data_IF_426148082568
#
_entry.id   IF_426148082568
#
_cell.length_a   1.000
_cell.length_b   1.000
_cell.length_c   1.000
_cell.angle_alpha   90.00
_cell.angle_beta   90.00
_cell.angle_gamma   90.00
#
_symmetry.space_group_name_H-M   'P 1'
#
loop_
_entity.id
_entity.type
_entity.pdbx_description
1 polymer ?
#
# COMPACT_ATOMS: atom_id res chain seq x y z
N UNK A 1 -43.14 -13.08 -5.76
CA UNK A 1 -41.53 -13.06 -5.53
C UNK A 1 -41.01 -11.54 -4.39
N UNK A 2 -40.99 -11.83 -3.03
CA UNK A 2 -40.89 -10.22 -2.73
C UNK A 2 -39.56 -9.53 -2.50
N UNK A 3 -39.15 -8.43 -2.78
CA UNK A 3 -38.32 -7.58 -2.65
C UNK A 3 -37.83 -7.37 -1.27
N UNK A 4 -36.93 -8.83 -1.44
CA UNK A 4 -35.57 -8.57 -0.07
C UNK A 4 -35.19 -7.40 0.26
N UNK A 5 -35.81 -6.91 0.91
CA UNK A 5 -35.24 -5.75 1.88
C UNK A 5 -33.81 -5.26 2.21
N UNK A 6 -33.47 -4.82 0.95
CA UNK A 6 -31.54 -4.88 1.43
C UNK A 6 -31.42 -3.54 1.89
N UNK A 7 -32.36 -2.81 2.67
CA UNK A 7 -32.11 -2.03 3.81
C UNK A 7 -31.82 -2.31 5.03
N UNK A 8 -32.11 -3.69 5.50
CA UNK A 8 -31.69 -4.58 6.50
C UNK A 8 -30.76 -5.30 6.58
N UNK A 9 -29.78 -4.95 5.33
CA UNK A 9 -27.96 -5.55 5.00
C UNK A 9 -27.16 -4.43 5.75
N UNK A 10 -26.06 -4.60 6.27
CA UNK A 10 -24.90 -4.32 6.70
C UNK A 10 -24.49 -2.87 5.71
N UNK A 11 -23.93 -1.67 6.30
CA UNK A 11 -24.11 -0.23 5.29
C UNK A 11 -22.75 -0.47 4.43
N UNK A 12 -21.90 -1.48 4.71
CA UNK A 12 -20.43 -1.85 3.99
C UNK A 12 -20.35 -3.05 2.88
N UNK A 13 -21.81 -3.72 2.49
CA UNK A 13 -21.70 -4.76 1.51
C UNK A 13 -21.48 -4.27 0.23
N UNK A 14 -20.24 -4.81 -0.52
CA UNK A 14 -20.41 -4.89 -1.39
C UNK A 14 -20.74 -4.97 -2.79
N UNK A 15 -21.92 -5.95 -2.64
CA UNK A 15 -23.11 -6.29 -3.70
C UNK A 15 -24.34 -4.97 -3.24
N UNK A 16 -23.74 -3.93 -2.92
CA UNK A 16 -25.12 -3.17 -2.47
C UNK A 16 -24.27 -1.69 -3.44
N UNK A 17 -23.08 -2.32 -3.48
CA UNK A 17 -22.07 -0.93 -4.39
C UNK A 17 -21.64 -1.46 -6.09
N UNK A 18 -22.28 -2.81 -6.07
CA UNK A 18 -22.01 -3.51 -7.68
C UNK A 18 -20.60 -3.36 -7.70
N UNK A 19 -19.52 -3.85 -6.53
CA UNK A 19 -18.33 -4.26 -6.82
C UNK A 19 -18.45 -5.69 -6.87
N UNK A 20 -19.25 -6.47 -5.92
CA UNK A 20 -19.40 -7.72 -6.14
C UNK A 20 -20.69 -8.33 -6.75
N UNK A 21 -20.87 -9.07 -7.35
CA UNK A 21 -22.31 -9.41 -7.83
C UNK A 21 -22.38 -11.09 -7.49
N UNK A 22 -22.75 -10.76 -6.42
CA UNK A 22 -23.91 -11.94 -6.30
C UNK A 22 -24.65 -12.08 -7.11
N UNK A 23 -24.74 -13.07 -8.28
CA UNK A 23 -26.21 -13.25 -9.00
C UNK A 23 -26.99 -13.15 -8.23
N UNK A 24 -28.42 -13.01 -9.00
CA UNK A 24 -29.75 -12.35 -8.50
C UNK A 24 -30.23 -13.65 -7.94
N UNK A 25 -29.68 -15.04 -7.85
CA UNK A 25 -30.12 -15.82 -7.57
C UNK A 25 -29.30 -16.85 -6.34
N UNK A 26 -27.84 -16.19 -6.30
CA UNK A 26 -27.34 -16.71 -5.00
C UNK A 26 -27.08 -15.79 -3.74
N UNK A 27 -28.19 -16.33 -2.91
CA UNK A 27 -28.26 -16.02 -1.19
C UNK A 27 -26.78 -15.75 -0.44
N UNK A 28 -26.96 -14.38 -0.25
CA UNK A 28 -25.81 -14.43 0.60
C UNK A 28 -25.98 -14.90 1.43
N UNK A 29 -24.81 -16.18 1.93
CA UNK A 29 -25.11 -17.20 2.81
C UNK A 29 -24.86 -16.15 4.04
N UNK A 30 -26.11 -16.95 4.97
CA UNK A 30 -26.17 -16.75 6.31
C UNK A 30 -24.74 -16.41 7.26
N UNK A 31 -23.66 -16.93 6.66
CA UNK A 31 -22.51 -17.59 7.34
C UNK A 31 -20.72 -16.33 7.18
N UNK A 32 -21.45 -14.95 6.86
CA UNK A 32 -20.69 -13.86 7.32
C UNK A 32 -21.14 -13.48 8.38
N UNK A 33 -20.14 -13.81 9.42
CA UNK A 33 -20.17 -13.42 10.83
C UNK A 33 -19.72 -11.63 11.33
N UNK A 34 -20.51 -11.66 11.42
CA UNK A 34 -20.42 -9.65 11.97
C UNK A 34 -18.96 -9.61 12.64
N UNK A 35 -18.46 -10.41 13.46
CA UNK A 35 -17.01 -9.86 14.03
C UNK A 35 -15.91 -9.76 12.62
N UNK A 36 -16.26 -10.52 11.97
CA UNK A 36 -15.09 -10.30 10.39
C UNK A 36 -15.16 -8.66 10.42
N UNK A 37 -16.36 -8.14 10.44
CA UNK A 37 -16.16 -6.83 10.28
C UNK A 37 -15.63 -5.77 10.90
N UNK A 38 -15.81 -6.35 12.56
CA UNK A 38 -15.41 -5.55 13.63
C UNK A 38 -13.90 -5.34 13.93
N UNK A 39 -13.04 -6.40 13.14
CA UNK A 39 -11.64 -6.91 13.43
C UNK A 39 -11.04 -6.07 12.39
N UNK A 40 -11.89 -5.10 11.39
CA UNK A 40 -10.69 -4.31 10.58
C UNK A 40 -10.51 -2.54 11.32
N UNK A 41 -10.32 -2.48 12.54
CA UNK A 41 -10.05 -1.15 13.57
C UNK A 41 -8.73 -1.67 13.91
N UNK A 42 -7.98 -2.72 13.87
CA UNK A 42 -6.66 -3.06 14.64
C UNK A 42 -5.63 -2.17 13.56
N UNK A 43 -5.95 -1.08 14.66
CA UNK A 43 -4.13 -0.50 14.08
C UNK A 43 -2.70 -1.47 14.25
N UNK A 44 -2.28 -1.68 12.75
CA UNK A 44 -1.05 -2.33 12.78
C UNK A 44 0.09 -2.15 14.16
N UNK A 45 -0.44 -2.99 15.04
CA UNK A 45 1.17 -3.01 16.12
C UNK A 45 2.43 -2.64 15.19
N UNK A 46 3.06 -1.53 15.24
CA UNK A 46 4.23 -1.12 14.58
C UNK A 46 5.11 -0.99 14.90
N UNK A 47 6.51 -0.72 14.78
CA UNK A 47 7.37 -0.18 15.32
C UNK A 47 7.40 1.37 14.88
N UNK A 48 7.25 2.12 15.89
CA UNK A 48 7.28 3.58 15.30
C UNK A 48 9.42 4.06 15.01
N UNK A 49 8.81 4.82 14.23
CA UNK A 49 9.95 5.23 13.54
C UNK A 49 11.10 5.51 15.07
N UNK A 50 12.15 5.49 15.04
CA UNK A 50 12.90 5.78 16.25
C UNK A 50 13.42 7.22 16.28
N UNK A 51 12.91 8.61 16.34
CA UNK A 51 13.17 9.71 16.33
C UNK A 51 14.07 10.24 17.30
N UNK A 52 13.75 9.76 18.71
CA UNK A 52 14.73 10.33 19.82
C UNK A 52 16.07 9.70 19.39
N UNK A 53 16.60 8.77 19.27
CA UNK A 53 17.55 7.95 18.60
C UNK A 53 18.51 9.47 17.41
N UNK A 54 17.73 10.04 16.56
CA UNK A 54 17.85 10.60 15.61
C UNK A 54 17.97 12.43 15.75
N UNK A 55 17.66 12.57 16.83
CA UNK A 55 17.11 14.01 16.90
C UNK A 55 17.98 15.08 16.91
N UNK A 56 19.02 14.78 17.20
CA UNK A 56 20.34 15.61 16.86
C UNK A 56 20.38 15.86 15.91
N UNK A 57 20.65 14.37 14.70
CA UNK A 57 20.94 14.53 13.60
C UNK A 57 19.64 15.56 12.85
N UNK A 58 18.43 15.38 12.86
CA UNK A 58 17.12 15.51 12.45
C UNK A 58 17.54 17.15 12.63
N UNK A 59 17.75 17.63 14.02
CA UNK A 59 18.08 18.99 14.21
C UNK A 59 18.92 19.85 13.66
N UNK A 60 20.41 19.12 13.21
CA UNK A 60 21.02 19.46 12.64
C UNK A 60 20.96 19.68 10.95
N UNK A 61 20.17 19.08 10.72
CA UNK A 61 20.06 18.78 8.93
C UNK A 61 18.67 19.84 9.06
N UNK A 62 17.19 19.72 9.18
CA UNK A 62 15.85 20.67 9.27
C UNK A 62 16.40 21.80 10.04
N UNK A 63 17.00 22.25 10.46
CA UNK A 63 17.68 23.66 11.29
C UNK A 63 18.40 24.22 10.29
N UNK A 64 19.48 23.90 9.38
CA UNK A 64 20.54 23.96 8.96
C UNK A 64 19.78 24.94 7.90
N UNK A 65 20.56 26.27 7.51
CA UNK A 65 20.51 27.31 6.87
C UNK A 65 20.39 26.58 5.12
N UNK A 66 21.18 25.92 4.95
CA UNK A 66 21.00 24.49 3.87
C UNK A 66 19.47 24.46 3.78
N UNK A 67 19.13 23.76 4.23
CA UNK A 67 17.37 23.03 4.33
C UNK A 67 16.62 24.15 4.46
N UNK A 68 16.85 25.05 5.38
CA UNK A 68 15.44 25.83 5.74
C UNK A 68 15.84 27.36 5.10
N UNK A 69 16.77 27.11 3.64
CA UNK A 69 16.97 28.47 2.62
C UNK A 69 15.46 29.46 2.53
N UNK A 70 15.45 30.40 3.34
CA UNK A 70 14.32 31.44 2.83
C UNK A 70 14.70 32.74 1.84
N UNK A 71 15.45 32.98 0.87
CA UNK A 71 15.53 33.69 0.47
C UNK A 71 13.95 34.57 -0.14
N UNK A 72 14.07 36.25 0.43
CA UNK A 72 13.04 36.74 0.01
C UNK A 72 11.93 36.66 -1.47
N UNK A 73 12.76 35.42 -2.50
CA UNK A 73 12.04 35.08 -3.51
C UNK A 73 12.30 33.82 -4.52
N UNK A 74 13.02 33.02 -3.57
CA UNK A 74 13.34 31.65 -4.08
C UNK A 74 13.04 30.87 -2.98
N UNK A 75 12.20 29.70 -3.43
CA UNK A 75 11.23 28.47 -2.12
C UNK A 75 12.19 27.68 -2.56
N UNK A 76 12.65 27.14 -1.53
CA UNK A 76 13.34 25.82 -2.08
C UNK A 76 14.93 25.43 -0.67
N UNK A 77 15.41 23.85 -0.99
CA UNK A 77 16.60 23.59 -0.44
C UNK A 77 17.56 24.06 -1.16
N UNK A 78 18.83 24.29 -0.48
CA UNK A 78 19.94 24.51 -1.46
C UNK A 78 21.15 23.18 -1.26
N UNK A 79 21.46 23.29 -1.63
CA UNK A 79 22.65 21.52 -1.86
C UNK A 79 22.87 21.41 -0.16
N UNK A 80 22.14 20.75 0.39
CA UNK A 80 22.11 19.93 1.80
C UNK A 80 22.89 18.81 1.44
N UNK A 81 23.51 17.61 0.60
CA UNK A 81 23.63 16.52 0.49
C UNK A 81 24.97 16.00 1.14
N UNK A 82 25.79 16.81 1.58
CA UNK A 82 26.79 16.23 2.11
C UNK A 82 26.30 16.41 3.50
N UNK A 83 25.53 17.59 4.02
CA UNK A 83 24.93 17.58 5.28
C UNK A 83 23.88 16.35 5.61
N UNK A 84 23.27 16.26 4.82
CA UNK A 84 22.29 15.24 4.81
C UNK A 84 22.63 13.64 5.08
N UNK A 85 23.87 13.60 4.27
CA UNK A 85 24.46 12.20 4.70
C UNK A 85 25.80 11.89 5.34
N UNK A 86 26.12 13.29 6.13
CA UNK A 86 26.95 13.31 7.56
C UNK A 86 26.63 12.49 8.24
N UNK A 87 25.99 11.76 8.77
CA UNK A 87 26.59 10.43 9.92
C UNK A 87 27.39 10.69 11.28
N UNK A 88 27.79 11.70 11.15
CA UNK A 88 28.56 12.27 12.28
C UNK A 88 28.00 12.40 13.66
N UNK A 89 26.91 13.04 13.53
CA UNK A 89 25.80 12.81 14.63
C UNK A 89 24.93 11.89 15.01
N UNK A 90 25.08 10.92 14.39
CA UNK A 90 24.48 9.10 14.51
C UNK A 90 25.70 8.75 15.28
N UNK A 91 24.95 8.03 16.42
CA UNK A 91 25.92 7.39 17.29
C UNK A 91 26.06 5.88 16.21
N UNK A 92 26.85 5.74 16.84
CA UNK A 92 27.82 4.50 16.28
C UNK A 92 27.23 2.92 16.18
N UNK A 93 25.78 2.58 16.92
CA UNK A 93 25.23 1.95 17.64
C UNK A 93 23.79 1.24 17.23
N UNK A 94 23.51 2.15 16.40
CA UNK A 94 21.67 2.31 15.84
C UNK A 94 21.30 1.08 14.63
N UNK A 95 20.41 0.93 14.62
CA UNK A 95 19.77 0.36 13.22
C UNK A 95 20.25 0.78 11.79
N UNK A 96 21.20 -0.33 11.01
CA UNK A 96 21.17 0.15 9.78
C UNK A 96 20.15 0.27 8.62
N UNK A 97 18.75 -0.05 9.17
CA UNK A 97 18.20 0.04 8.03
C UNK A 97 17.57 1.62 8.50
N UNK A 98 17.26 1.49 9.97
CA UNK A 98 16.89 3.53 10.06
C UNK A 98 17.84 4.11 9.57
N UNK A 99 19.61 3.73 9.84
CA UNK A 99 20.29 4.41 9.48
C UNK A 99 20.38 5.29 8.00
N UNK A 100 20.40 3.95 7.02
CA UNK A 100 20.26 3.73 5.68
C UNK A 100 18.38 4.78 4.90
N UNK A 101 17.43 4.63 5.70
CA UNK A 101 16.08 4.98 5.59
C UNK A 101 16.41 6.68 5.56
N UNK A 102 16.59 7.04 6.92
CA UNK A 102 16.39 8.33 7.05
C UNK A 102 17.24 9.32 6.21
N UNK A 103 18.36 9.50 6.07
CA UNK A 103 19.29 10.34 4.83
C UNK A 103 18.50 10.40 3.52
N UNK A 104 18.12 9.51 2.83
CA UNK A 104 17.53 8.91 1.86
C UNK A 104 16.06 9.57 1.76
N UNK A 105 15.30 9.43 2.27
CA UNK A 105 14.20 10.01 2.89
C UNK A 105 14.09 11.89 2.81
N UNK A 106 15.19 12.15 3.94
CA UNK A 106 15.02 13.70 4.28
C UNK A 106 16.29 13.90 2.03
N UNK A 107 16.86 13.55 1.60
CA UNK A 107 17.47 13.52 0.24
C UNK A 107 16.21 13.77 -0.82
N UNK A 108 15.12 12.97 -0.55
CA UNK A 108 14.35 12.84 -1.40
C UNK A 108 13.46 13.95 -1.61
N UNK A 109 13.23 14.58 0.08
CA UNK A 109 12.19 15.72 0.44
C UNK A 109 13.09 17.08 -0.34
N UNK A 110 14.16 17.09 0.23
CA UNK A 110 15.08 18.44 -0.44
C UNK A 110 15.03 18.32 -1.81
N UNK A 111 16.01 17.31 -2.74
CA UNK A 111 16.05 17.46 -4.23
C UNK A 111 14.56 17.62 -4.69
N UNK A 112 13.72 16.81 -4.62
CA UNK A 112 12.36 16.12 -5.87
C UNK A 112 11.15 16.94 -4.93
N UNK A 113 10.86 16.79 -3.76
CA UNK A 113 9.67 17.18 -2.92
C UNK A 113 9.89 18.98 -3.23
N UNK A 114 10.59 19.37 -1.78
CA UNK A 114 10.96 21.11 -1.76
C UNK A 114 11.82 21.72 -2.81
N UNK A 115 12.62 20.60 -3.21
CA UNK A 115 13.42 21.28 -4.91
C UNK A 115 14.51 22.31 -4.30
N UNK A 116 15.14 22.18 -5.32
CA UNK A 116 16.84 23.29 -5.35
C UNK A 116 17.03 24.70 -5.60
N UNK A 117 15.74 24.04 -6.95
CA UNK A 117 16.01 24.90 -8.37
C UNK A 117 14.47 25.55 -8.85
N UNK A 118 13.30 24.69 -8.38
CA UNK A 118 12.14 25.45 -8.91
C UNK A 118 10.98 24.65 -8.57
N UNK A 119 9.90 24.99 -7.88
CA UNK A 119 9.12 23.80 -7.45
C UNK A 119 8.14 23.14 -8.42
N UNK A 120 9.00 21.36 -8.81
CA UNK A 120 8.45 20.54 -9.98
C UNK A 120 6.60 20.87 -9.55
N UNK A 121 5.73 20.81 -10.63
CA UNK A 121 4.58 21.20 -10.28
C UNK A 121 4.27 19.90 -10.24
N UNK A 122 3.90 19.05 -9.08
CA UNK A 122 3.51 18.18 -8.59
C UNK A 122 1.54 18.15 -8.72
N UNK A 123 1.17 19.55 -8.97
CA UNK A 123 0.29 19.86 -9.21
C UNK A 123 -0.29 19.63 -10.91
N UNK A 124 0.90 20.13 -11.10
CA UNK A 124 0.19 19.91 -12.89
C UNK A 124 -0.01 18.42 -13.18
N UNK A 125 0.42 17.60 -12.72
CA UNK A 125 0.17 16.19 -13.43
C UNK A 125 0.22 14.90 -12.67
N UNK A 126 -0.62 13.68 -12.47
CA UNK A 126 -0.70 12.92 -11.66
C UNK A 126 1.14 12.08 -11.92
N UNK A 127 1.40 12.10 -13.25
CA UNK A 127 3.04 11.89 -13.49
C UNK A 127 3.86 12.10 -12.85
N UNK A 128 3.75 13.46 -12.79
CA UNK A 128 4.80 14.62 -12.27
C UNK A 128 4.79 14.09 -10.26
N UNK A 129 3.75 14.23 -9.91
CA UNK A 129 3.07 13.57 -8.52
C UNK A 129 3.70 12.72 -8.06
N UNK A 130 3.42 11.23 -9.18
CA UNK A 130 4.29 10.25 -9.19
C UNK A 130 5.55 9.66 -8.95
N UNK A 131 5.77 10.30 -10.24
CA UNK A 131 7.37 10.02 -10.29
C UNK A 131 8.50 10.73 -9.90
N UNK A 132 7.74 12.60 -9.13
CA UNK A 132 8.83 12.97 -7.96
C UNK A 132 8.96 12.56 -6.45
N UNK A 133 7.72 12.45 -6.38
CA UNK A 133 7.44 12.33 -5.11
C UNK A 133 6.73 11.29 -4.62
N UNK A 134 5.91 10.23 -5.14
CA UNK A 134 5.24 9.22 -4.70
C UNK A 134 6.51 7.87 -4.50
N UNK A 135 6.72 7.39 -6.29
CA UNK A 135 7.31 6.17 -6.25
C UNK A 135 8.72 6.73 -5.29
N UNK A 136 10.17 7.93 -5.67
CA UNK A 136 10.98 7.55 -5.10
C UNK A 136 11.00 7.56 -3.25
N UNK A 137 9.90 7.80 -3.00
CA UNK A 137 9.41 7.84 -1.52
C UNK A 137 9.07 6.60 -0.91
N UNK A 138 8.18 5.97 -1.64
CA UNK A 138 7.85 4.66 -1.73
C UNK A 138 9.57 3.49 -1.84
N UNK A 139 10.08 3.72 -2.79
CA UNK A 139 10.93 2.91 -3.29
C UNK A 139 12.29 2.95 -1.67
N UNK A 140 11.94 3.50 -1.42
CA UNK A 140 12.79 3.95 -0.24
C UNK A 140 12.54 3.29 0.66
N UNK A 141 11.28 2.92 1.60
CA UNK A 141 10.58 2.05 2.14
C UNK A 141 10.90 0.78 1.79
N UNK A 142 10.85 0.43 0.35
CA UNK A 142 10.85 -0.83 -0.17
C UNK A 142 12.34 -1.33 -0.35
N UNK A 143 13.21 -0.77 -0.48
CA UNK A 143 14.96 -1.02 -0.51
C UNK A 143 15.32 -1.87 1.21
N UNK A 144 14.94 -0.67 1.99
CA UNK A 144 15.06 -0.56 3.57
C UNK A 144 14.49 -2.26 3.97
N UNK A 145 13.73 -2.88 3.69
CA UNK A 145 13.21 -4.55 3.63
C UNK A 145 14.39 -5.19 3.97
N UNK A 146 14.88 -5.90 4.81
CA UNK A 146 15.55 -6.76 4.59
C UNK A 146 15.31 -8.54 3.84
N UNK A 147 16.45 -8.66 3.32
CA UNK A 147 16.14 -9.84 2.45
C UNK A 147 15.02 -9.62 1.43
N UNK A 148 14.29 -8.70 1.18
CA UNK A 148 13.36 -8.66 0.56
C UNK A 148 14.22 -8.03 -0.84
N UNK A 149 14.20 -8.92 -1.62
CA UNK A 149 14.40 -8.10 -3.28
C UNK A 149 13.76 -7.61 -3.92
N UNK A 150 12.57 -7.06 -3.73
CA UNK A 150 11.42 -6.07 -4.12
C UNK A 150 12.23 -5.17 -4.98
N UNK A 151 11.49 -5.64 -6.49
CA UNK A 151 11.20 -4.68 -7.38
C UNK A 151 10.11 -3.69 -6.87
N UNK A 152 10.08 -2.57 -7.07
CA UNK A 152 8.78 -1.36 -6.72
C UNK A 152 9.29 -1.26 -8.35
N UNK A 153 7.80 -2.10 -8.99
CA UNK A 153 7.55 -1.32 -10.21
C UNK A 153 6.77 -0.47 -10.55
N UNK A 154 7.11 0.61 -11.25
CA UNK A 154 6.62 1.93 -11.91
C UNK A 154 6.01 2.13 -13.01
N UNK A 155 4.82 2.60 -13.15
CA UNK A 155 3.90 2.96 -13.87
C UNK A 155 2.80 1.55 -14.63
N UNK A 156 1.37 1.78 -14.96
CA UNK A 156 0.85 0.37 -15.79
C UNK A 156 1.26 -0.56 -15.79
N UNK A 157 1.68 -1.22 -15.07
CA UNK A 157 2.43 -2.70 -14.49
C UNK A 157 1.32 -3.31 -14.42
N UNK A 158 1.50 -4.87 -15.38
CA UNK A 158 0.21 -5.93 -15.51
C UNK A 158 0.26 -6.71 -14.49
N UNK A 159 -0.63 -6.35 -13.59
CA UNK A 159 -1.13 -6.93 -12.67
C UNK A 159 -0.73 -8.79 -12.96
N UNK A 160 0.35 -9.67 -12.76
CA UNK A 160 -0.12 -10.74 -13.49
C UNK A 160 -0.77 -11.86 -12.76
N UNK A 161 -0.96 -11.73 -11.40
CA UNK A 161 -1.96 -12.12 -10.31
C UNK A 161 -3.22 -12.71 -11.36
N UNK A 162 -3.13 -11.70 -11.94
CA UNK A 162 -4.69 -12.26 -12.84
C UNK A 162 -4.79 -12.96 -14.14
N UNK A 163 -3.47 -13.39 -14.18
CA UNK A 163 -3.65 -13.88 -15.29
C UNK A 163 -3.92 -15.29 -15.58
N UNK A 164 -3.76 -16.37 -13.87
CA UNK A 164 -4.46 -17.44 -13.42
C UNK A 164 -5.90 -17.19 -13.19
N UNK A 165 -6.39 -16.37 -13.83
CA UNK A 165 -8.04 -16.67 -13.19
C UNK A 165 -8.60 -15.74 -14.68
N UNK A 166 -7.55 -16.07 -16.00
CA UNK A 166 -7.79 -15.31 -17.62
C UNK A 166 -9.03 -14.50 -17.53
N UNK A 167 -8.73 -12.99 -16.65
CA UNK A 167 -9.22 -12.15 -16.29
C UNK A 167 -8.08 -10.87 -17.32
N UNK A 168 -8.83 -9.80 -17.64
CA UNK A 168 -8.04 -8.98 -18.57
C UNK A 168 -7.25 -8.05 -17.60
N UNK A 169 -6.40 -7.62 -18.20
CA UNK A 169 -5.27 -7.05 -17.88
C UNK A 169 -5.58 -5.51 -17.18
N UNK A 170 -5.12 -5.72 -15.60
CA UNK A 170 -5.35 -4.44 -14.58
C UNK A 170 -4.17 -4.10 -14.83
N UNK A 171 -3.87 -2.50 -14.54
CA UNK A 171 -2.94 -1.58 -14.98
C UNK A 171 -2.35 -0.95 -13.07
N UNK A 172 -1.31 -1.11 -12.58
CA UNK A 172 -1.49 -0.71 -11.27
C UNK A 172 -0.24 0.87 -11.75
N UNK A 173 -0.44 1.95 -11.11
CA UNK A 173 0.28 2.89 -10.93
C UNK A 173 1.76 2.40 -10.34
N UNK A 174 1.61 1.72 -9.29
CA UNK A 174 2.78 0.88 -8.77
C UNK A 174 2.79 -0.19 -7.99
N UNK A 175 3.73 -1.55 -8.38
CA UNK A 175 3.43 -2.54 -7.72
C UNK A 175 4.84 -3.28 -6.88
N UNK A 176 4.86 -3.27 -5.64
CA UNK A 176 5.89 -3.80 -5.08
C UNK A 176 5.68 -5.37 -4.98
N UNK A 177 6.92 -6.05 -5.63
CA UNK A 177 6.99 -7.72 -6.00
C UNK A 177 7.75 -8.51 -5.11
N UNK A 178 8.00 -9.39 -4.63
CA UNK A 178 8.67 -10.60 -4.46
C UNK A 178 9.61 -10.75 -5.87
N UNK A 179 10.63 -10.61 -5.62
CA UNK A 179 11.21 -10.78 -6.92
C UNK A 179 11.63 -12.36 -7.53
N UNK A 180 12.04 -13.29 -5.93
CA UNK A 180 12.28 -14.49 -6.09
C UNK A 180 11.31 -15.75 -6.65
N UNK A 181 10.30 -14.96 -6.57
CA UNK A 181 8.51 -15.66 -6.50
C UNK A 181 7.89 -14.80 -7.23
N UNK A 182 8.21 -13.75 -8.22
CA UNK A 182 6.91 -12.81 -8.83
C UNK A 182 5.50 -13.14 -8.56
N UNK A 183 5.35 -12.48 -6.72
CA UNK A 183 3.85 -12.26 -6.17
C UNK A 183 4.35 -10.99 -5.52
N UNK A 184 2.88 -10.10 -5.58
CA UNK A 184 3.04 -9.16 -5.22
C UNK A 184 2.61 -9.19 -3.62
N UNK A 185 3.12 -7.83 -2.77
CA UNK A 185 3.06 -7.33 -1.74
C UNK A 185 1.84 -5.80 -1.54
N UNK A 186 2.23 -5.02 -2.44
CA UNK A 186 1.58 -3.75 -2.44
C UNK A 186 1.30 -3.82 -3.67
N UNK A 187 -0.15 -2.67 -3.87
CA UNK A 187 -0.42 -1.78 -4.76
C UNK A 187 -0.63 -0.17 -4.33
N UNK A 188 -0.16 0.38 -5.40
CA UNK A 188 0.28 1.86 -5.87
C UNK A 188 -1.05 2.06 -6.67
N UNK A 189 -1.96 3.28 -6.14
CA UNK A 189 -2.81 3.63 -7.11
C UNK A 189 -3.15 5.62 -6.95
N UNK A 190 -2.92 6.14 -7.99
CA UNK A 190 -2.63 7.48 -7.85
C UNK A 190 -3.67 8.08 -8.86
N UNK A 191 -4.71 9.04 -7.88
CA UNK A 191 -5.91 9.81 -8.22
C UNK A 191 -6.08 11.22 -8.40
N UNK A 192 -4.95 11.54 -10.00
CA UNK A 192 -4.60 12.97 -10.27
C UNK A 192 -3.49 13.24 -9.43
N UNK A 193 -3.38 14.50 -9.78
CA UNK A 193 -1.96 15.40 -9.45
C UNK A 193 -2.06 16.18 -8.15
N UNK A 194 -0.79 15.77 -7.19
CA UNK A 194 -1.01 16.44 -5.69
C UNK A 194 -2.30 17.61 -5.21
N UNK A 195 -2.43 17.20 -4.61
CA UNK A 195 -3.92 18.17 -4.04
C UNK A 195 -4.98 18.35 -4.92
N UNK A 196 -4.70 18.02 -6.10
CA UNK A 196 -6.47 17.67 -6.99
C UNK A 196 -7.23 16.61 -6.50
N UNK A 197 -9.09 17.28 -6.25
CA UNK A 197 -9.64 16.31 -5.83
C UNK A 197 -10.77 16.07 -6.90
N UNK A 198 -10.15 14.74 -7.63
CA UNK A 198 -11.30 14.21 -8.62
C UNK A 198 -12.04 12.77 -7.79
N UNK A 199 -13.18 13.24 -7.46
CA UNK A 199 -13.85 12.46 -6.59
C UNK A 199 -14.70 10.78 -7.49
N UNK A 200 -14.81 11.45 -8.90
CA UNK A 200 -14.95 10.06 -9.37
C UNK A 200 -14.07 9.32 -9.50
N UNK A 201 -12.82 9.88 -9.79
CA UNK A 201 -11.68 8.95 -9.95
C UNK A 201 -11.10 8.05 -9.17
N UNK A 202 -11.12 9.09 -8.00
CA UNK A 202 -10.96 8.76 -6.67
C UNK A 202 -11.70 7.27 -5.77
N UNK A 203 -13.16 7.09 -6.38
CA UNK A 203 -13.64 6.26 -5.93
C UNK A 203 -13.51 5.04 -6.96
N UNK A 204 -13.08 5.31 -8.28
CA UNK A 204 -12.40 4.24 -9.15
C UNK A 204 -11.29 3.86 -8.74
N UNK A 205 -10.49 4.53 -8.68
CA UNK A 205 -9.35 4.01 -8.11
C UNK A 205 -8.40 3.30 -6.78
N UNK A 206 -9.85 3.71 -6.08
CA UNK A 206 -10.47 2.64 -4.45
C UNK A 206 -10.46 1.44 -4.89
N UNK A 207 -11.56 1.23 -5.76
CA UNK A 207 -12.00 0.43 -6.12
C UNK A 207 -11.36 -0.82 -6.85
N UNK A 208 -10.27 0.02 -7.84
CA UNK A 208 -9.78 -0.55 -8.74
C UNK A 208 -8.65 -1.39 -7.37
N UNK A 209 -7.54 -0.75 -6.28
CA UNK A 209 -6.43 -1.33 -5.89
C UNK A 209 -7.82 -2.23 -4.83
N UNK A 210 -8.78 -2.13 -4.69
CA UNK A 210 -9.22 -3.41 -3.50
C UNK A 210 -9.48 -4.92 -4.69
N UNK A 211 -9.74 -4.36 -6.05
CA UNK A 211 -9.53 -5.73 -6.66
C UNK A 211 -8.32 -6.37 -7.05
N UNK A 212 -7.19 -5.38 -7.28
CA UNK A 212 -5.96 -6.02 -7.01
C UNK A 212 -5.23 -6.41 -6.28
N UNK A 213 -5.75 -5.73 -5.23
CA UNK A 213 -5.42 -6.58 -3.50
C UNK A 213 -5.68 -8.08 -3.68
N UNK A 214 -7.02 -8.24 -3.72
CA UNK A 214 -7.69 -9.62 -4.02
C UNK A 214 -7.10 -10.37 -4.91
N UNK A 215 -6.90 -10.04 -5.97
CA UNK A 215 -6.27 -10.89 -7.08
C UNK A 215 -4.55 -11.17 -6.67
N UNK A 216 -4.10 -10.66 -5.80
CA UNK A 216 -2.74 -10.82 -5.33
C UNK A 216 -2.53 -11.66 -4.22
N UNK A 217 -3.78 -11.80 -3.73
CA UNK A 217 -3.81 -12.62 -2.16
C UNK A 217 -4.01 -14.14 -3.05
N UNK A 218 -5.53 -14.45 -4.10
CA UNK A 218 -5.59 -14.60 -4.96
C UNK A 218 -4.60 -15.89 -5.21
N UNK A 219 -3.37 -15.32 -6.43
CA UNK A 219 -2.15 -15.71 -6.57
C UNK A 219 -1.35 -15.79 -5.85
N UNK A 220 -1.21 -15.12 -4.44
CA UNK A 220 -0.31 -15.81 -3.37
C UNK A 220 -1.00 -17.65 -3.38
N UNK A 221 -2.42 -17.35 -2.72
CA UNK A 221 -2.78 -18.53 -2.31
C UNK A 221 -2.63 -19.94 -3.21
N UNK A 222 -2.87 -19.64 -5.18
CA UNK A 222 -2.86 -20.59 -5.88
C UNK A 222 -1.53 -20.80 -6.13
N UNK A 223 -0.58 -20.22 -6.17
CA UNK A 223 1.09 -20.75 -5.63
C UNK A 223 1.34 -21.40 -4.35
N UNK A 224 0.71 -21.43 -3.27
CA UNK A 224 0.99 -22.12 -2.12
C UNK A 224 -0.37 -23.11 -1.79
N UNK A 225 -1.34 -23.18 -2.56
CA UNK A 225 -2.23 -24.13 -2.62
C UNK A 225 -2.15 -25.00 -1.21
N UNK A 226 -0.95 -25.83 -1.20
CA UNK A 226 -0.75 -27.05 -0.12
C UNK A 226 -0.45 -26.43 1.62
N UNK A 227 -0.74 -25.06 1.49
CA UNK A 227 -0.10 -24.90 2.79
C UNK A 227 -1.27 -24.68 4.20
N UNK A 228 -0.61 -24.81 4.97
CA UNK A 228 -1.35 -24.61 6.38
C UNK A 228 -2.32 -24.16 6.54
N UNK A 229 -4.05 -23.51 6.47
CA UNK A 229 -4.66 -22.57 6.64
C UNK A 229 -4.46 -21.49 7.48
N UNK A 230 -3.92 -22.23 8.56
CA UNK A 230 -3.85 -21.48 9.77
C UNK A 230 -3.36 -20.12 9.58
N UNK A 231 -2.13 -20.22 8.19
CA UNK A 231 -1.33 -19.39 8.02
C UNK A 231 -1.59 -18.66 7.42
N UNK A 232 -2.95 -18.46 6.89
CA UNK A 232 -3.62 -17.51 6.08
C UNK A 232 -4.08 -15.82 7.00
N UNK A 233 -4.35 -16.12 8.37
CA UNK A 233 -4.79 -15.05 9.09
C UNK A 233 -3.54 -13.52 8.89
N UNK A 234 -1.89 -14.47 8.70
CA UNK A 234 -1.32 -13.60 8.58
C UNK A 234 -0.88 -13.02 7.19
N UNK A 235 -1.41 -13.23 5.84
CA UNK A 235 -1.17 -13.32 4.95
C UNK A 235 -1.36 -11.81 4.33
N UNK A 236 -0.88 -10.63 4.30
CA UNK A 236 -1.90 -9.28 3.85
C UNK A 236 -1.02 -9.07 2.92
N UNK A 237 -1.86 -8.31 2.02
CA UNK A 237 -1.14 -7.11 0.66
C UNK A 237 -1.57 -5.74 0.91
N UNK A 238 -1.17 -5.58 0.45
CA UNK A 238 -1.11 -3.68 0.86
C UNK A 238 -1.55 -2.80 -0.23
N UNK A 239 -2.34 -1.82 0.56
CA UNK A 239 -2.70 -0.92 -1.01
C UNK A 239 -2.25 0.74 -0.20
N UNK A 240 -1.94 1.10 -1.46
CA UNK A 240 -1.46 2.96 -0.72
C UNK A 240 -2.83 3.52 -1.82
N UNK A 241 -3.07 4.52 -1.89
CA UNK A 241 -4.19 5.31 -2.34
C UNK A 241 -4.31 6.37 -2.34
N UNK A 242 -3.08 7.55 -3.17
CA UNK A 242 -3.30 8.75 -3.10
C UNK A 242 -4.41 9.55 -3.65
N UNK A 243 -5.01 10.09 -2.59
CA UNK A 243 -6.19 10.91 -2.90
C UNK A 243 -6.55 12.14 -1.87
N UNK A 244 -7.41 12.80 -1.87
CA UNK A 244 -8.10 13.44 -0.72
C UNK A 244 -8.97 12.45 0.02
N UNK A 245 -8.71 12.62 1.42
CA UNK A 245 -9.19 12.33 2.65
C UNK A 245 -10.09 11.20 2.61
N UNK A 246 -9.84 9.79 3.49
CA UNK A 246 -10.64 8.83 3.97
C UNK A 246 -10.13 8.48 5.06
N UNK A 247 -10.76 7.62 5.53
CA UNK A 247 -10.38 6.21 7.59
C UNK A 247 -9.62 5.66 7.41
N UNK A 248 -8.49 5.16 6.40
CA UNK A 248 -7.13 4.84 6.77
C UNK A 248 -6.00 5.23 7.32
N UNK A 249 -4.79 4.77 7.56
CA UNK A 249 -3.94 5.73 7.94
C UNK A 249 -3.34 7.13 7.13
N UNK A 250 -3.66 8.16 7.04
CA UNK A 250 -3.21 8.68 6.11
C UNK A 250 -2.35 10.01 6.25
N UNK A 251 -1.48 10.54 5.61
CA UNK A 251 -0.72 11.45 5.44
C UNK A 251 -0.76 12.48 4.51
N UNK A 252 -0.09 13.41 4.98
CA UNK A 252 -0.71 14.95 3.58
C UNK A 252 1.30 15.06 3.63
N UNK A 253 1.68 14.61 2.27
CA UNK A 253 2.66 14.91 2.26
C UNK A 253 2.58 16.72 2.14
N UNK A 254 4.14 17.13 2.62
CA UNK A 254 4.64 18.59 3.02
C UNK A 254 5.42 19.15 1.74
N UNK A 255 4.50 20.34 1.43
CA UNK A 255 5.90 20.77 0.37
C UNK A 255 6.23 22.26 0.99
N UNK A 256 6.03 22.21 1.95
CA UNK A 256 6.66 23.02 2.93
C UNK A 256 8.12 22.79 3.13
N UNK A 257 9.61 22.97 3.29
CA UNK A 257 10.86 22.55 4.21
C UNK A 257 11.02 23.23 5.08
N UNK A 258 10.22 24.01 5.90
CA UNK A 258 9.60 24.80 7.32
C UNK A 258 8.76 23.44 7.78
N UNK A 259 8.10 23.22 7.51
CA UNK A 259 7.43 21.94 7.86
C UNK A 259 7.42 20.47 8.18
N UNK A 260 9.33 20.90 9.36
CA UNK A 260 9.23 19.81 10.18
C UNK A 260 8.36 18.57 10.81
N UNK A 261 7.25 19.48 11.17
CA UNK A 261 6.03 18.12 11.24
C UNK A 261 5.71 17.12 10.31
N UNK A 262 5.26 17.95 9.28
CA UNK A 262 4.98 17.55 8.08
C UNK A 262 6.11 15.91 7.05
N UNK A 263 7.59 16.56 7.50
CA UNK A 263 8.12 15.71 7.24
C UNK A 263 8.07 15.04 8.49
N UNK A 264 8.49 14.53 9.45
CA UNK A 264 8.34 13.94 10.66
C UNK A 264 7.21 12.65 10.39
N UNK A 265 6.27 13.44 9.83
CA UNK A 265 4.90 12.39 9.77
C UNK A 265 4.88 11.35 8.45
N UNK A 266 5.54 11.94 7.33
CA UNK A 266 6.05 11.14 6.03
C UNK A 266 6.96 10.04 6.31
N UNK A 267 8.01 10.52 7.13
CA UNK A 267 9.34 9.44 7.87
C UNK A 267 8.57 8.10 8.37
N UNK A 268 7.33 8.91 9.19
CA UNK A 268 6.75 7.67 9.77
C UNK A 268 5.81 7.00 9.25
N UNK A 269 5.01 7.72 8.28
CA UNK A 269 4.42 6.92 7.24
C UNK A 269 4.87 5.51 6.35
N UNK A 270 6.18 6.26 5.81
CA UNK A 270 6.95 5.62 4.51
C UNK A 270 7.76 4.00 5.47
N UNK A 271 7.76 4.30 7.10
CA UNK A 271 8.60 3.59 7.98
C UNK A 271 7.57 2.73 8.17
N UNK A 272 6.10 3.00 8.49
CA UNK A 272 5.02 1.88 8.33
C UNK A 272 5.13 1.54 7.53
N UNK A 273 4.93 1.75 5.86
CA UNK A 273 4.85 1.08 5.12
C UNK A 273 5.93 -0.18 5.02
N UNK A 274 7.18 0.11 5.35
CA UNK A 274 8.02 -0.70 5.11
C UNK A 274 7.94 -1.47 6.29
N UNK A 275 7.42 -1.76 7.60
CA UNK A 275 7.42 -2.66 8.44
C UNK A 275 6.04 -3.55 7.94
N UNK A 276 5.00 -2.68 7.52
CA UNK A 276 4.10 -3.79 7.05
C UNK A 276 4.25 -4.92 5.81
N UNK A 277 4.89 -4.07 5.07
CA UNK A 277 5.74 -4.89 3.83
C UNK A 277 6.77 -6.32 4.56
N UNK A 278 7.48 -5.96 5.58
CA UNK A 278 8.48 -7.07 6.22
C UNK A 278 7.33 -7.94 6.64
N UNK A 279 5.79 -7.38 7.18
CA UNK A 279 5.11 -8.20 7.94
C UNK A 279 4.81 -9.24 7.01
N UNK A 280 3.88 -8.79 5.75
CA UNK A 280 3.74 -9.37 4.44
C UNK A 280 4.85 -10.54 4.08
N UNK A 281 6.11 -10.01 3.45
CA UNK A 281 7.07 -10.63 3.03
C UNK A 281 7.20 -11.93 3.92
N UNK A 282 7.03 -11.90 5.45
CA UNK A 282 7.28 -12.74 6.08
C UNK A 282 6.35 -14.13 6.49
N UNK A 283 5.12 -13.47 5.93
CA UNK A 283 3.91 -14.43 6.12
C UNK A 283 3.98 -15.09 4.55
N UNK A 284 4.13 -14.41 3.66
CA UNK A 284 4.21 -15.38 2.52
C UNK A 284 5.73 -16.54 2.06
N UNK A 285 6.42 -15.96 3.22
CA UNK A 285 7.47 -16.57 3.49
C UNK A 285 7.26 -18.21 3.67
N UNK A 286 6.56 -17.69 5.38
CA UNK A 286 6.12 -19.01 6.10
C UNK A 286 4.80 -19.77 5.04
N UNK A 287 4.07 -19.47 4.27
CA UNK A 287 3.07 -20.15 3.94
C UNK A 287 4.15 -20.97 2.38
N UNK A 288 4.84 -20.62 1.99
CA UNK A 288 6.40 -20.94 1.11
C UNK A 288 6.50 -22.12 1.87
N UNK A 289 6.97 -22.09 2.57
CA UNK A 289 7.76 -23.16 3.97
C UNK A 289 6.70 -24.26 4.28
N UNK A 290 5.57 -23.85 4.51
CA UNK A 290 4.41 -25.15 4.96
C UNK A 290 4.20 -25.64 3.28
N UNK A 291 3.66 -25.13 2.28
CA UNK A 291 3.60 -25.52 0.77
C UNK A 291 4.23 -26.66 1.10
N UNK A 292 6.13 -25.97 0.59
CA UNK A 292 7.00 -27.16 0.46
C UNK A 292 7.00 -28.75 0.99
N UNK A 293 6.75 -28.21 2.45
CA UNK A 293 6.63 -29.12 3.66
C UNK A 293 5.44 -30.27 3.47
N UNK A 294 4.60 -29.78 3.62
CA UNK A 294 3.25 -30.73 2.63
C UNK A 294 3.41 -31.17 0.89
N UNK A 295 3.73 -30.39 0.29
CA UNK A 295 3.68 -30.94 -0.88
C UNK A 295 5.02 -32.35 -1.22
N UNK A 296 5.74 -32.45 -0.16
CA UNK A 296 6.65 -33.58 -0.61
C UNK A 296 6.29 -35.04 0.65
N UNK A 297 4.80 -34.80 1.27
CA UNK A 297 4.13 -35.83 2.11
C UNK A 297 3.60 -36.49 1.77
N UNK A 298 3.74 -37.48 0.84
CA UNK A 298 3.64 -38.53 0.42
C UNK A 298 2.74 -39.88 1.03
N UNK A 299 2.71 -39.42 2.19
CA UNK A 299 2.46 -40.44 3.25
C UNK A 299 0.99 -40.75 3.62
N UNK A 300 0.13 -39.40 3.52
CA UNK A 300 -1.05 -38.77 4.20
C UNK A 300 -2.12 -38.42 3.37
N UNK A 301 -1.84 -38.60 2.28
CA UNK A 301 -3.51 -38.53 0.95
C UNK A 301 -4.30 -39.83 1.09
N UNK A 302 -5.05 -39.44 2.63
CA UNK A 302 -6.40 -40.13 2.60
C UNK A 302 -7.53 -39.28 2.66
N UNK A 303 -7.13 -38.17 2.85
CA UNK A 303 -8.09 -36.55 3.45
C UNK A 303 -7.59 -35.76 2.30
N UNK A 304 -8.41 -35.51 1.77
CA UNK A 304 -8.21 -34.65 0.64
C UNK A 304 -8.44 -33.15 1.24
N UNK A 305 -7.14 -32.52 1.44
CA UNK A 305 -7.18 -31.33 1.65
C UNK A 305 -7.46 -30.15 0.89
N UNK A 306 -8.68 -29.30 1.28
CA UNK A 306 -9.43 -28.33 0.23
C UNK A 306 -8.22 -27.46 0.10
N UNK A 307 -7.98 -26.87 -1.16
CA UNK A 307 -7.20 -25.84 -1.96
C UNK A 307 -6.95 -24.69 -1.15
N UNK A 308 -6.32 -23.73 -0.54
CA UNK A 308 -6.23 -22.78 -0.07
C UNK A 308 -7.38 -21.79 -0.83
N UNK A 309 -7.23 -21.88 -2.25
CA UNK A 309 -8.04 -20.49 -3.08
C UNK A 309 -9.66 -21.15 -3.04
N UNK A 310 -10.17 -22.26 -2.42
CA UNK A 310 -11.53 -22.16 -2.43
C UNK A 310 -12.17 -21.63 -1.31
N UNK A 311 -10.83 -21.64 -0.24
CA UNK A 311 -11.81 -21.00 1.12
C UNK A 311 -11.80 -19.11 0.73
N UNK A 312 -11.16 -18.67 -0.08
CA UNK A 312 -11.84 -17.24 -0.68
C UNK A 312 -13.27 -16.99 -0.76
N UNK A 313 -14.06 -16.35 -0.44
CA UNK A 313 -15.38 -15.59 -0.98
C UNK A 313 -15.80 -14.06 -0.49
N UNK A 314 -16.39 -14.21 -1.59
CA UNK A 314 -16.62 -14.52 -2.88
C UNK A 314 -15.84 -14.52 -3.98
N UNK A 315 -15.99 -14.87 -5.00
CA UNK A 315 -15.54 -14.87 -6.31
C UNK A 315 -15.35 -13.87 -6.91
N UNK A 316 -14.32 -13.26 -7.65
CA UNK A 316 -13.33 -11.84 -8.01
C UNK A 316 -14.68 -11.20 -9.22
N UNK A 317 -15.08 -9.79 -8.85
CA UNK A 317 -15.70 -9.44 -10.52
C UNK A 317 -15.09 -8.45 -10.31
N UNK A 318 -14.72 -8.05 -11.85
CA UNK A 318 -14.35 -6.89 -12.42
C UNK A 318 -15.40 -5.74 -12.61
N UNK A 319 -14.71 -4.47 -12.22
CA UNK A 319 -15.07 -3.22 -12.29
C UNK A 319 -15.33 -3.04 -13.86
N UNK A 320 -16.69 -2.68 -14.05
CA UNK A 320 -16.87 -2.18 -15.54
C UNK A 320 -16.67 -1.08 -15.65
N UNK A 321 -15.39 -0.65 -17.04
CA UNK A 321 -15.34 1.00 -17.17
C UNK A 321 -16.51 1.50 -17.69
N UNK A 322 -17.39 2.60 -17.70
CA UNK A 322 -18.58 2.83 -17.55
C UNK A 322 -19.71 2.92 -17.34
N UNK A 323 -19.88 1.84 -16.17
CA UNK A 323 -21.09 1.65 -15.58
C UNK A 323 -20.63 2.62 -14.73
N UNK A 324 -22.55 3.57 -14.88
CA UNK A 324 -22.60 4.85 -14.03
C UNK A 324 -22.37 4.60 -12.70
N UNK A 325 -21.37 5.14 -12.28
CA UNK A 325 -21.07 5.33 -10.21
C UNK A 325 -22.08 6.37 -10.26
N UNK A 326 -22.89 6.90 -10.32
CA UNK A 326 -24.14 7.58 -10.02
C UNK A 326 -24.74 6.83 -8.79
N UNK A 327 -24.40 7.68 -7.51
CA UNK A 327 -24.74 7.74 -6.27
C UNK A 327 -23.55 6.80 -4.98
N UNK A 328 -22.29 6.31 -6.11
CA UNK A 328 -21.47 5.83 -5.73
C UNK A 328 -20.44 6.92 -4.86
N UNK A 329 -20.71 7.65 -5.50
CA UNK A 329 -19.82 9.30 -5.58
C UNK A 329 -20.24 9.90 -4.36
N UNK A 330 -21.54 9.97 -3.87
CA UNK A 330 -22.35 10.58 -2.55
C UNK A 330 -21.88 9.29 -1.76
N UNK A 331 -21.68 7.87 -1.80
CA UNK A 331 -21.40 7.17 -0.64
C UNK A 331 -20.14 6.37 -0.97
N UNK A 332 -18.85 7.55 -0.59
CA UNK A 332 -17.75 7.38 -0.73
C UNK A 332 -17.68 6.16 -0.24
N UNK A 333 -16.39 5.25 -0.83
CA UNK A 333 -16.59 3.63 -0.56
C UNK A 333 -15.46 3.41 0.54
N UNK A 334 -16.04 3.62 1.67
CA UNK A 334 -15.33 3.17 3.13
C UNK A 334 -14.83 1.85 2.69
N UNK A 335 -13.62 1.57 2.80
CA UNK A 335 -12.59 0.45 2.34
C UNK A 335 -12.85 -0.77 2.66
N UNK A 336 -12.84 -1.53 1.71
CA UNK A 336 -12.46 -3.41 1.78
C UNK A 336 -11.65 -3.59 2.77
N UNK A 337 -11.50 -3.90 3.47
CA UNK A 337 -10.61 -4.71 4.21
C UNK A 337 -10.99 -6.59 4.39
N UNK A 338 -10.27 -7.75 4.52
CA UNK A 338 -10.45 -8.86 4.97
C UNK A 338 -10.37 -8.65 6.18
#
# INVERSE_FOLDING_TARGET
>A
MTETDLTKSHHYKLERYGIMQCDRLIKTPDDILKCFYDQITLEPKTTPFPFGTFADYLKNVLLSNSYKLTLLFDWGTIDCTSLIFDKSNIGASFDKAAIDFLPRMLYRFSEQIHNRLCPYPLMESEVAYSHFALWPLLQNAVITVPGLTCDFKVGKTLLKALDYQGAPNYNADGVVLMKEIDLGLLILETSGAYGTMNCHRHVFDHIKGAFGCYAMIVSILTKYKEANANLLEDISVNFIHTSAKERVVTYKLTLDSQDSAGIRDAIEFFWLVKDILMKSQRAVTSLMKSNNENSFDFELVTNSRTPLPTLLKPTLIKPNKGAVCDGIVDSDPISFTL
#
